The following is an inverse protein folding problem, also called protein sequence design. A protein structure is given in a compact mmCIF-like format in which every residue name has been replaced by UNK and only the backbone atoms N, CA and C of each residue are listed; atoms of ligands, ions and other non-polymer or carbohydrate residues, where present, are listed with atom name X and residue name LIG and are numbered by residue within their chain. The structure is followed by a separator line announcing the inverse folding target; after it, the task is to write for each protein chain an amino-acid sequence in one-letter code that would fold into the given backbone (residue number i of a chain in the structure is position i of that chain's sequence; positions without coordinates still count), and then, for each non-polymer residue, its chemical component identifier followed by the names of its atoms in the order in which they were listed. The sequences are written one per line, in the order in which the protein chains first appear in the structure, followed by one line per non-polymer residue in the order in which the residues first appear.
data_IF_980145507096
#
_entry.id   IF_980145507096
#
_cell.length_a   1.000
_cell.length_b   1.000
_cell.length_c   1.000
_cell.angle_alpha   90.00
_cell.angle_beta   90.00
_cell.angle_gamma   90.00
#
_symmetry.space_group_name_H-M   'P 1'
#
loop_
_entity.id
_entity.type
_entity.pdbx_description
1 polymer ?
#
# COMPACT_ATOMS: atom_id res chain seq x y z
N UNK A 1 17.04 -3.70 -15.79
CA UNK A 1 15.47 -3.86 -15.09
C UNK A 1 15.18 -3.26 -14.30
N UNK A 2 13.92 -2.28 -14.75
CA UNK A 2 13.66 -0.56 -13.77
C UNK A 2 12.51 -1.01 -12.84
N UNK A 3 12.58 -0.53 -11.74
CA UNK A 3 11.49 -0.29 -10.58
C UNK A 3 10.85 0.79 -10.78
N UNK A 4 9.57 0.80 -11.13
CA UNK A 4 8.56 2.02 -11.25
C UNK A 4 7.39 1.87 -10.04
N UNK A 5 7.76 3.46 -9.23
CA UNK A 5 6.80 3.68 -8.03
C UNK A 5 6.13 5.03 -8.42
N UNK A 6 5.72 5.90 -7.45
CA UNK A 6 5.09 6.70 -7.39
C UNK A 6 4.57 7.54 -8.30
N UNK A 7 3.31 6.82 -9.35
CA UNK A 7 2.58 7.41 -10.67
C UNK A 7 1.53 8.31 -9.87
N UNK A 8 1.75 9.30 -9.80
CA UNK A 8 0.60 9.86 -9.37
C UNK A 8 -0.30 11.01 -10.48
N UNK A 9 -1.12 11.30 -10.53
CA UNK A 9 -1.93 12.52 -10.98
C UNK A 9 -2.49 13.16 -10.32
N UNK A 10 -2.37 14.46 -10.55
CA UNK A 10 -3.30 15.86 -9.74
C UNK A 10 -5.20 15.46 -9.70
N UNK A 11 -5.40 15.89 -8.59
CA UNK A 11 -7.11 15.11 -8.23
C UNK A 11 -7.88 15.51 -9.39
N UNK A 12 -7.70 17.14 -9.77
CA UNK A 12 -8.19 17.87 -11.25
C UNK A 12 -8.23 17.46 -13.00
N UNK A 13 -6.78 16.53 -13.07
CA UNK A 13 -6.69 16.13 -13.93
C UNK A 13 -6.94 14.47 -14.30
N UNK A 14 -7.48 13.96 -13.65
CA UNK A 14 -8.02 12.09 -13.52
C UNK A 14 -8.68 12.17 -15.09
N UNK A 15 -9.07 12.87 -15.44
CA UNK A 15 -9.83 12.37 -16.44
C UNK A 15 -9.69 12.84 -17.71
N UNK A 16 -8.32 13.63 -17.80
CA UNK A 16 -7.78 13.84 -19.29
C UNK A 16 -6.65 12.96 -19.75
N UNK A 17 -6.40 11.65 -18.83
CA UNK A 17 -5.87 11.02 -19.89
C UNK A 17 -4.17 11.11 -19.52
N UNK A 18 -3.84 11.69 -18.85
CA UNK A 18 -2.28 12.13 -17.74
C UNK A 18 -1.44 10.97 -17.84
N UNK A 19 -2.11 9.71 -16.92
CA UNK A 19 -1.10 8.84 -16.80
C UNK A 19 -0.67 8.21 -17.77
N UNK A 20 -1.63 7.73 -18.90
CA UNK A 20 -0.81 6.67 -20.10
C UNK A 20 0.12 8.18 -20.69
N UNK A 21 0.01 9.14 -21.07
CA UNK A 21 1.27 9.79 -21.81
C UNK A 21 2.58 9.84 -20.86
N UNK A 22 2.78 10.16 -19.08
CA UNK A 22 3.22 9.71 -18.24
C UNK A 22 4.36 8.35 -18.44
N UNK A 23 3.13 7.43 -18.56
CA UNK A 23 4.02 6.22 -18.65
C UNK A 23 4.75 5.81 -20.08
N UNK A 24 4.00 6.51 -21.30
CA UNK A 24 4.92 6.59 -22.16
C UNK A 24 6.01 7.12 -22.10
N UNK A 25 6.22 8.22 -21.85
CA UNK A 25 7.65 8.99 -21.18
C UNK A 25 8.41 8.46 -20.61
N UNK A 26 7.78 7.76 -19.46
CA UNK A 26 8.73 6.79 -18.65
C UNK A 26 9.41 5.94 -19.47
N UNK A 27 8.63 4.62 -20.48
CA UNK A 27 9.19 3.46 -21.23
C UNK A 27 10.04 4.21 -21.99
N UNK A 28 9.86 5.46 -22.79
CA UNK A 28 10.87 6.46 -23.63
C UNK A 28 12.27 6.61 -22.94
N UNK A 29 12.25 6.57 -21.58
CA UNK A 29 13.37 7.06 -21.22
C UNK A 29 14.69 5.78 -20.87
N UNK A 30 13.47 4.89 -20.26
CA UNK A 30 14.40 3.57 -20.11
C UNK A 30 14.64 3.01 -20.90
N UNK A 31 14.09 3.17 -22.16
CA UNK A 31 14.55 2.55 -23.35
C UNK A 31 15.77 3.34 -23.71
N UNK A 32 15.95 4.72 -23.95
CA UNK A 32 16.99 5.61 -24.29
C UNK A 32 18.32 4.55 -23.42
N UNK A 33 18.27 4.46 -22.14
CA UNK A 33 19.01 3.73 -21.20
C UNK A 33 19.47 2.47 -21.97
N UNK A 34 18.70 1.99 -23.05
CA UNK A 34 18.62 0.41 -23.06
C UNK A 34 18.29 -0.94 -22.24
N UNK A 35 17.43 -0.29 -21.59
CA UNK A 35 16.55 -0.98 -20.38
C UNK A 35 15.18 -1.39 -20.87
N UNK A 36 14.79 -2.54 -21.61
CA UNK A 36 13.28 -3.01 -21.54
C UNK A 36 12.32 -3.63 -20.72
N UNK A 37 12.68 -4.04 -20.08
CA UNK A 37 11.99 -4.53 -18.58
C UNK A 37 11.76 -3.35 -17.28
N UNK A 38 10.52 -3.67 -16.84
CA UNK A 38 10.01 -3.29 -15.67
C UNK A 38 9.41 -3.71 -14.38
N UNK A 39 8.87 -3.29 -13.18
CA UNK A 39 8.80 -4.15 -12.54
C UNK A 39 7.71 -2.99 -11.89
N UNK A 40 6.43 -2.78 -11.74
CA UNK A 40 6.12 -2.29 -10.52
C UNK A 40 5.19 -2.99 -9.87
N UNK A 41 4.35 -2.60 -8.49
CA UNK A 41 3.27 -2.95 -7.72
C UNK A 41 2.48 -2.10 -7.33
N UNK A 42 1.35 -2.45 -7.46
CA UNK A 42 -0.30 -1.84 -7.51
C UNK A 42 -1.10 -2.74 -6.68
N UNK A 43 -2.05 -1.52 -5.80
CA UNK A 43 -3.27 -2.33 -5.34
C UNK A 43 -4.48 -2.34 -5.96
N UNK A 44 -4.54 -2.25 -7.51
CA UNK A 44 -5.26 -2.20 -8.00
C UNK A 44 -4.91 -3.33 -9.72
N UNK A 45 -6.06 -4.40 -9.50
CA UNK A 45 -6.13 -5.49 -10.59
C UNK A 45 -5.55 -4.86 -11.56
N UNK A 46 -4.40 -5.08 -12.59
CA UNK A 46 -4.05 -4.68 -14.06
C UNK A 46 -3.86 -6.26 -14.53
N UNK A 47 -3.95 -6.37 -16.55
CA UNK A 47 -3.99 -7.32 -16.80
C UNK A 47 -2.72 -7.97 -16.60
N UNK A 48 -2.55 -9.43 -16.46
CA UNK A 48 -1.14 -9.95 -15.67
C UNK A 48 -0.65 -9.59 -15.05
N UNK A 49 -1.06 -10.63 -13.70
CA UNK A 49 -0.09 -9.96 -12.21
C UNK A 49 0.85 -11.34 -12.21
N UNK A 50 2.40 -11.27 -12.81
CA UNK A 50 2.87 -11.75 -11.52
C UNK A 50 2.83 -12.69 -10.44
N UNK A 51 2.56 -12.05 -9.57
CA UNK A 51 1.97 -12.05 -8.09
C UNK A 51 1.26 -11.44 -7.19
N UNK A 52 0.31 -11.87 -6.52
CA UNK A 52 -0.43 -11.05 -5.70
C UNK A 52 -0.29 -11.13 -3.95
N UNK A 53 -0.12 -10.33 -2.97
CA UNK A 53 0.44 -10.31 -1.62
C UNK A 53 -1.02 -9.84 -0.94
N UNK A 54 -0.80 -9.87 0.65
CA UNK A 54 -1.89 -9.70 1.01
C UNK A 54 -1.27 -8.43 1.98
N UNK A 55 -1.53 -7.59 2.65
CA UNK A 55 -1.25 -7.01 3.89
C UNK A 55 -1.63 -7.24 4.70
N UNK A 56 -0.99 -7.73 6.19
CA UNK A 56 -1.68 -7.92 7.29
C UNK A 56 -1.25 -6.72 8.40
N UNK A 57 -2.15 -6.41 9.06
CA UNK A 57 -2.27 -5.57 9.97
C UNK A 57 -1.97 -6.57 11.34
N UNK A 58 -1.59 -5.19 12.50
CA UNK A 58 -1.05 -6.18 13.91
C UNK A 58 -1.58 -4.17 14.51
N UNK A 59 -2.51 -4.06 15.12
CA UNK A 59 -2.71 -3.37 15.89
C UNK A 59 -1.81 -3.03 17.20
N UNK A 60 -1.04 -2.17 17.04
CA UNK A 60 -0.33 -1.14 18.21
C UNK A 60 -1.06 -0.57 19.09
N UNK A 61 -1.83 0.57 18.32
CA UNK A 61 -3.10 1.31 19.27
C UNK A 61 -4.32 1.46 18.52
N UNK A 62 -5.24 -0.10 19.32
CA UNK A 62 -6.51 -0.22 19.10
C UNK A 62 -7.53 1.18 19.07
N UNK A 63 -7.04 1.89 19.99
CA UNK A 63 -8.00 2.92 20.71
C UNK A 63 -7.93 4.03 19.55
N UNK A 64 -6.71 4.70 19.24
CA UNK A 64 -6.52 5.55 17.68
C UNK A 64 -7.26 4.95 16.57
N UNK A 65 -6.88 3.84 16.43
CA UNK A 65 -7.26 2.93 15.18
C UNK A 65 -8.48 3.16 15.00
N UNK A 66 -9.20 2.93 16.29
CA UNK A 66 -10.86 2.92 15.92
C UNK A 66 -11.24 4.48 15.80
N UNK A 67 -10.54 5.32 16.83
CA UNK A 67 -10.91 6.77 16.32
C UNK A 67 -10.94 7.26 14.79
N UNK A 68 -9.57 6.90 14.14
CA UNK A 68 -9.71 7.23 12.92
C UNK A 68 -10.67 6.54 12.03
N UNK A 69 -11.30 5.43 12.45
CA UNK A 69 -12.00 4.44 11.30
C UNK A 69 -11.08 3.82 10.34
N UNK A 70 -10.15 3.38 11.08
CA UNK A 70 -9.17 2.26 10.63
C UNK A 70 -9.41 1.23 10.20
N UNK A 71 -9.90 0.63 12.01
CA UNK A 71 -10.32 -0.57 12.22
C UNK A 71 -11.63 -0.18 13.23
N UNK A 72 -12.59 -1.79 12.95
CA UNK A 72 -13.89 -1.52 14.12
C UNK A 72 -14.11 -2.59 14.57
N UNK A 73 -14.61 -2.29 15.42
CA UNK A 73 -15.00 -3.54 16.94
C UNK A 73 -15.68 -4.15 16.46
N UNK A 74 -15.52 -5.73 16.04
CA UNK A 74 -16.31 -6.86 15.97
C UNK A 74 -17.67 -7.09 16.70
N UNK A 75 -18.94 -7.68 16.25
CA UNK A 75 -19.97 -7.51 17.38
C UNK A 75 -19.74 -7.77 18.91
N UNK A 76 -18.58 -8.49 19.17
CA UNK A 76 -18.80 -8.99 20.75
C UNK A 76 -17.36 -7.89 21.41
N UNK A 77 -16.75 -7.32 20.54
CA UNK A 77 -15.40 -6.43 21.19
C UNK A 77 -15.58 -5.28 21.58
N UNK A 78 -15.05 -5.59 22.84
CA UNK A 78 -14.76 -4.06 23.92
C UNK A 78 -13.66 -3.19 23.59
N UNK A 79 -13.49 -2.16 23.37
CA UNK A 79 -12.18 -1.28 23.32
C UNK A 79 -11.24 -1.93 24.33
N UNK A 80 -11.62 -1.91 25.46
CA UNK A 80 -10.45 -2.57 26.77
C UNK A 80 -10.08 -4.02 26.23
N UNK A 81 -11.17 -4.39 25.80
CA UNK A 81 -10.64 -6.14 25.12
C UNK A 81 -9.82 -5.86 24.15
N UNK A 82 -9.90 -5.20 23.04
CA UNK A 82 -8.95 -4.97 22.14
C UNK A 82 -7.78 -4.17 22.37
N UNK A 83 -7.88 -3.57 23.60
CA UNK A 83 -6.06 -2.91 23.77
C UNK A 83 -5.80 -4.63 24.91
N UNK A 84 -6.27 -4.92 25.70
CA UNK A 84 -5.66 -6.11 26.15
C UNK A 84 -5.44 -7.21 25.01
N UNK A 85 -5.99 -7.58 24.34
CA UNK A 85 -5.59 -8.61 23.20
C UNK A 85 -4.39 -8.19 22.77
N UNK A 86 -3.93 -6.81 22.55
CA UNK A 86 -2.95 -6.16 21.44
C UNK A 86 -1.80 -6.14 22.26
N UNK A 87 -1.79 -5.97 23.50
CA UNK A 87 -0.53 -5.31 24.76
C UNK A 87 0.45 -6.14 24.18
N UNK A 88 1.86 -5.62 23.68
CA UNK A 88 3.40 -5.50 23.74
C UNK A 88 4.25 -5.63 25.23
N UNK A 89 5.01 -6.63 25.54
CA UNK A 89 6.00 -6.41 26.54
C UNK A 89 6.71 -5.20 25.96
N UNK A 90 7.01 -4.11 27.43
CA UNK A 90 7.67 -3.22 27.68
C UNK A 90 9.04 -3.09 27.25
N UNK A 91 9.61 -4.08 27.47
CA UNK A 91 10.64 -4.27 27.42
C UNK A 91 11.02 -5.81 25.96
N UNK A 92 12.49 -5.45 25.19
CA UNK A 92 12.44 -6.55 24.21
C UNK A 92 13.24 -7.64 24.98
N UNK A 93 12.64 -9.05 24.94
CA UNK A 93 12.93 -10.50 25.80
C UNK A 93 13.67 -10.47 24.44
N UNK A 94 14.93 -10.95 25.95
CA UNK A 94 16.04 -11.51 25.36
C UNK A 94 15.95 -12.47 24.24
N UNK A 95 16.78 -12.64 23.08
CA UNK A 95 16.88 -13.74 22.12
C UNK A 95 17.58 -14.77 22.42
#
# INVERSE_FOLDING_TARGET
MVEVNFLCVHKKLRSKRVAPVLIKELTRRVHQQGISQAIYSTSVVLPKPIASCRYWHRSLNPRKLIELNFSSLTRNMTLQRAVKLNRLPEVRLPS
#
